data_IF_893006627584
#
_entry.id   IF_893006627584
#
_cell.length_a   1.000
_cell.length_b   1.000
_cell.length_c   1.000
_cell.angle_alpha   90.00
_cell.angle_beta   90.00
_cell.angle_gamma   90.00
#
_symmetry.space_group_name_H-M   'P 1'
#
loop_
_entity.id
_entity.type
_entity.pdbx_description
1 polymer ?
#
# COMPACT_ATOMS: atom_id res chain seq x y z
N UNK A 1 -11.77 12.13 2.83
CA UNK A 1 -10.70 11.24 2.13
C UNK A 1 -9.97 10.11 3.16
N UNK A 2 -9.37 9.21 2.39
CA UNK A 2 -8.41 8.38 3.05
C UNK A 2 -7.34 8.49 3.30
N UNK A 3 -6.50 8.07 4.36
CA UNK A 3 -5.52 8.37 5.18
C UNK A 3 -4.97 6.58 4.72
N UNK A 4 -3.87 6.64 3.81
CA UNK A 4 -2.73 5.73 3.35
C UNK A 4 -1.27 5.18 3.74
N UNK A 5 -1.12 4.07 4.40
CA UNK A 5 -0.13 3.83 4.80
C UNK A 5 0.85 3.44 3.60
N UNK A 6 2.06 4.20 3.20
CA UNK A 6 2.49 3.78 1.53
C UNK A 6 4.15 2.89 2.86
N UNK A 7 4.14 1.88 1.80
CA UNK A 7 5.55 1.29 2.49
C UNK A 7 6.39 0.60 1.20
N UNK A 8 7.07 1.44 0.91
CA UNK A 8 8.30 1.03 -0.10
C UNK A 8 9.22 1.70 0.60
N UNK A 9 10.86 0.70 0.39
CA UNK A 9 11.81 0.84 0.72
C UNK A 9 13.48 1.73 -0.03
N UNK A 10 12.63 1.62 -1.57
CA UNK A 10 12.91 2.62 -2.41
C UNK A 10 12.66 3.94 -2.52
N UNK A 11 13.83 5.01 -2.14
CA UNK A 11 13.43 6.55 -1.88
C UNK A 11 12.62 7.00 -2.92
N UNK A 12 12.96 7.20 -3.85
CA UNK A 12 12.56 7.70 -5.41
C UNK A 12 11.60 6.78 -5.78
N UNK A 13 10.87 5.60 -5.86
CA UNK A 13 9.80 5.49 -5.61
C UNK A 13 8.99 5.47 -4.82
N UNK A 14 9.12 5.80 -3.48
CA UNK A 14 8.37 5.93 -2.05
C UNK A 14 8.05 7.45 -2.75
N UNK A 15 9.21 8.68 -2.86
CA UNK A 15 8.51 9.68 -3.14
C UNK A 15 7.65 10.00 -4.47
N UNK A 16 7.66 9.26 -5.54
CA UNK A 16 7.01 9.36 -6.81
C UNK A 16 5.26 8.98 -6.36
N UNK A 17 5.20 7.56 -5.51
CA UNK A 17 4.10 7.04 -5.10
C UNK A 17 3.44 8.15 -4.07
N UNK A 18 4.11 8.84 -2.90
CA UNK A 18 3.87 9.99 -1.79
C UNK A 18 3.08 11.34 -2.93
N UNK A 19 3.90 11.68 -3.58
CA UNK A 19 2.97 12.98 -5.27
C UNK A 19 2.06 12.22 -5.73
N UNK A 20 1.44 11.22 -6.07
CA UNK A 20 0.31 10.57 -6.90
C UNK A 20 -0.63 10.20 -5.71
N UNK A 21 -0.62 9.98 -4.42
CA UNK A 21 -1.19 9.83 -3.58
C UNK A 21 -2.19 11.54 -3.35
N UNK A 22 -1.02 12.13 -2.63
CA UNK A 22 -1.40 13.10 -2.46
C UNK A 22 -2.12 14.08 -3.61
N UNK A 23 -1.79 14.21 -4.60
CA UNK A 23 -2.19 14.80 -5.76
C UNK A 23 -3.75 14.21 -5.80
N UNK A 24 -3.84 12.77 -5.46
CA UNK A 24 -5.21 12.64 -5.56
C UNK A 24 -6.37 12.74 -4.54
N UNK A 25 -5.64 13.29 -3.46
CA UNK A 25 -6.65 14.07 -2.64
C UNK A 25 -6.24 12.69 -0.76
N UNK A 26 -5.30 12.13 -1.14
CA UNK A 26 -5.42 11.17 0.17
C UNK A 26 -4.53 11.76 1.59
N UNK A 27 -4.32 11.75 2.17
CA UNK A 27 -3.04 11.74 3.65
C UNK A 27 -2.60 10.68 3.19
N UNK A 28 -1.14 11.10 3.56
CA UNK A 28 -0.24 9.61 3.07
C UNK A 28 1.18 9.80 4.24
N UNK A 29 1.25 9.17 5.19
CA UNK A 29 2.53 8.24 5.88
C UNK A 29 2.90 7.18 5.07
N UNK A 30 4.25 7.17 5.40
CA UNK A 30 5.03 6.60 4.65
C UNK A 30 5.99 5.30 5.57
N UNK A 31 6.45 4.36 4.99
CA UNK A 31 7.46 3.84 6.02
C UNK A 31 8.19 2.86 4.73
N UNK A 32 9.74 2.71 5.40
CA UNK A 32 10.35 2.07 4.55
C UNK A 32 10.73 0.58 4.86
N UNK A 33 10.05 0.10 5.91
CA UNK A 33 10.21 -1.03 6.56
C UNK A 33 9.52 -1.80 7.27
N UNK A 34 9.02 -2.97 7.13
CA UNK A 34 7.90 -4.24 7.79
C UNK A 34 7.91 -3.15 9.03
N UNK A 35 9.23 -3.12 10.26
CA UNK A 35 9.00 -2.71 11.49
C UNK A 35 8.29 -1.19 11.65
N UNK A 36 8.90 -0.23 10.74
CA UNK A 36 8.31 1.12 10.90
C UNK A 36 6.98 0.80 10.46
N UNK A 37 6.64 0.57 9.66
CA UNK A 37 5.07 -0.03 9.00
C UNK A 37 4.49 -0.60 10.51
N UNK A 38 4.58 -1.55 11.14
CA UNK A 38 3.79 -2.56 11.89
C UNK A 38 3.83 -1.27 13.19
N UNK A 39 4.51 -0.14 13.35
CA UNK A 39 4.75 0.79 14.26
C UNK A 39 3.21 1.86 13.85
N UNK A 40 3.62 2.12 12.91
CA UNK A 40 2.46 3.13 12.33
C UNK A 40 0.99 2.42 12.88
N UNK A 41 0.82 0.54 12.38
CA UNK A 41 -0.31 0.32 12.22
C UNK A 41 -1.06 0.11 13.10
N UNK A 42 -0.01 -0.21 14.38
CA UNK A 42 0.05 0.26 16.00
C UNK A 42 -0.94 1.37 16.88
N UNK A 43 -0.04 1.97 15.94
CA UNK A 43 -0.81 3.47 16.26
C UNK A 43 -1.69 4.63 15.81
N UNK A 44 -1.73 4.41 14.68
CA UNK A 44 -2.63 5.62 13.81
C UNK A 44 -3.71 4.28 13.02
N UNK A 45 -4.70 5.15 12.64
CA UNK A 45 -6.01 4.14 12.22
C UNK A 45 -5.55 4.63 10.59
N UNK A 46 -5.37 3.52 9.38
CA UNK A 46 -5.55 3.98 8.20
C UNK A 46 -6.67 3.29 7.55
N UNK A 47 -7.24 4.10 6.19
CA UNK A 47 -8.57 2.95 5.29
C UNK A 47 -7.64 2.53 4.18
N UNK A 48 -6.19 2.51 4.02
CA UNK A 48 -5.72 1.84 3.17
C UNK A 48 -4.16 1.29 3.62
N UNK A 49 -3.67 -0.02 3.11
CA UNK A 49 -1.95 -0.31 3.38
C UNK A 49 -1.56 -0.58 1.91
N UNK A 50 -1.08 0.23 1.45
CA UNK A 50 -0.51 0.03 0.20
C UNK A 50 1.25 -0.30 0.34
N UNK A 51 1.45 -1.76 -0.33
CA UNK A 51 2.94 -2.18 0.18
C UNK A 51 3.88 -2.78 -0.70
N UNK A 52 4.92 -2.32 -0.93
CA UNK A 52 5.93 -3.21 -1.95
C UNK A 52 5.65 -4.86 -1.45
N UNK A 53 5.78 -5.78 -2.06
CA UNK A 53 5.54 -7.54 -1.76
C UNK A 53 7.43 -7.60 -1.32
N UNK A 54 8.26 -6.95 -2.07
CA UNK A 54 9.49 -7.11 -1.07
C UNK A 54 9.84 -5.95 -0.16
N UNK A 55 10.00 -6.30 1.64
CA UNK A 55 10.55 -5.24 1.77
C UNK A 55 12.10 -5.92 2.62
N UNK A 56 12.72 -5.09 2.86
CA UNK A 56 14.12 -5.21 3.64
C UNK A 56 14.12 -6.34 4.41
N UNK A 57 12.96 -6.12 5.47
CA UNK A 57 13.16 -6.91 6.73
C UNK A 57 11.94 -8.00 6.34
N UNK A 58 11.22 -7.84 5.28
CA UNK A 58 10.19 -9.04 5.29
C UNK A 58 9.15 -9.12 4.11
N UNK A 59 8.05 -8.94 4.24
CA UNK A 59 7.13 -8.79 3.00
C UNK A 59 5.88 -7.66 2.92
N UNK A 60 5.17 -7.54 1.91
CA UNK A 60 4.15 -6.53 2.49
C UNK A 60 3.05 -7.23 2.80
N UNK A 61 3.03 -8.79 2.20
CA UNK A 61 2.16 -9.38 2.64
C UNK A 61 1.54 -9.75 5.08
N UNK A 62 2.81 -9.83 4.80
CA UNK A 62 2.65 -9.74 6.39
C UNK A 62 2.17 -8.73 7.12
N UNK A 63 2.53 -7.61 6.17
CA UNK A 63 2.02 -6.25 6.89
C UNK A 63 -0.08 -6.08 6.30
N UNK A 64 -0.31 -7.10 5.43
CA UNK A 64 -1.66 -6.87 4.73
C UNK A 64 -2.37 -7.64 5.83
N UNK A 65 -1.98 -8.47 6.30
CA UNK A 65 -2.26 -9.80 7.10
C UNK A 65 -2.68 -8.72 8.77
N UNK A 66 -1.61 -8.30 9.32
CA UNK A 66 -2.19 -7.50 10.52
C UNK A 66 -3.45 -6.34 10.46
N UNK A 67 -3.03 -5.65 9.12
CA UNK A 67 -3.91 -4.33 8.47
C UNK A 67 -5.23 -5.11 8.48
N UNK A 68 -5.69 -6.01 7.59
CA UNK A 68 -6.76 -7.32 7.79
C UNK A 68 -7.22 -7.12 8.92
N UNK A 69 -6.42 -7.90 10.23
CA UNK A 69 -6.99 -7.88 11.49
C UNK A 69 -7.55 -6.42 11.95
N UNK A 70 -7.36 -5.43 11.23
CA UNK A 70 -7.73 -4.54 11.83
C UNK A 70 -8.72 -3.54 11.42
N UNK A 71 -9.45 -3.99 10.38
CA UNK A 71 -10.18 -3.97 8.76
C UNK A 71 -9.50 -3.04 8.17
N UNK A 72 -8.24 -2.82 7.89
CA UNK A 72 -7.73 -1.82 6.73
C UNK A 72 -7.66 -3.07 5.89
N UNK A 73 -7.97 -2.37 4.42
CA UNK A 73 -7.66 -3.07 3.42
C UNK A 73 -6.00 -2.70 3.04
N UNK A 74 -6.26 -3.46 1.94
CA UNK A 74 -4.36 -3.69 1.47
C UNK A 74 -4.69 -3.84 -0.19
N UNK A 75 -3.33 -3.39 -0.38
CA UNK A 75 -3.00 -3.59 -2.10
C UNK A 75 -1.34 -3.27 -1.69
N UNK A 76 -1.21 -4.62 -2.51
CA UNK A 76 0.23 -4.67 -2.90
C UNK A 76 1.20 -4.51 -4.14
N UNK A 77 2.02 -3.85 -4.27
CA UNK A 77 2.94 -3.33 -5.62
C UNK A 77 4.14 -4.16 -5.43
N UNK A 78 4.38 -4.83 -6.21
CA UNK A 78 5.48 -5.26 -6.71
C UNK A 78 6.25 -5.77 -8.11
N UNK A 79 7.51 -5.45 -7.76
CA UNK A 79 8.13 -5.73 -9.45
C UNK A 79 8.68 -7.16 -9.78
N UNK A 80 7.93 -8.29 -8.79
CA UNK A 80 8.58 -9.53 -8.47
C UNK A 80 7.86 -10.24 -9.38
N UNK A 81 7.88 -11.43 -9.78
CA UNK A 81 7.05 -12.35 -10.34
C UNK A 81 6.63 -13.35 -8.86
N UNK A 82 5.96 -12.95 -7.75
CA UNK A 82 4.81 -13.97 -7.21
C UNK A 82 4.76 -15.19 -7.56
N UNK A 83 4.40 -15.94 -6.77
CA UNK A 83 3.51 -17.19 -7.39
C UNK A 83 2.01 -16.67 -6.76
N UNK A 84 1.00 -16.73 -7.48
CA UNK A 84 -0.79 -16.69 -6.30
C UNK A 84 -0.48 -17.11 -5.28
N UNK A 85 0.17 -18.03 -5.15
CA UNK A 85 -0.13 -18.64 -3.46
C UNK A 85 0.48 -17.66 -2.59
N UNK A 86 1.22 -17.45 -2.98
CA UNK A 86 2.38 -16.20 -2.10
C UNK A 86 1.36 -15.18 -2.15
N UNK A 87 0.60 -14.61 -2.72
CA UNK A 87 0.08 -13.24 -2.86
C UNK A 87 -1.26 -13.72 -2.35
N UNK A 88 -1.78 -15.14 -2.28
CA UNK A 88 -2.92 -14.88 -1.58
C UNK A 88 -4.11 -14.44 -2.14
N UNK A 89 -5.10 -14.13 -1.37
CA UNK A 89 -6.49 -12.91 -1.88
C UNK A 89 -5.94 -12.12 -1.96
N UNK A 90 -4.79 -10.90 -1.49
CA UNK A 90 -4.83 -9.87 -1.71
C UNK A 90 -4.75 -9.06 -2.86
N UNK A 91 -5.32 -7.96 -3.04
CA UNK A 91 -5.21 -7.38 -4.56
C UNK A 91 -3.52 -6.99 -4.66
N UNK A 92 -2.88 -6.80 -5.84
CA UNK A 92 -1.85 -6.41 -5.99
C UNK A 92 -1.84 -5.48 -7.80
N UNK A 93 -0.79 -4.79 -7.42
CA UNK A 93 -0.60 -3.97 -8.97
C UNK A 93 1.45 -4.80 -9.15
N UNK A 94 1.23 -4.70 -10.43
CA UNK A 94 3.26 -5.02 -11.11
C UNK A 94 3.86 -3.75 -11.52
N UNK A 95 4.82 -3.55 -10.91
CA UNK A 95 5.50 -2.48 -11.29
C UNK A 95 6.36 -2.64 -12.84
N UNK A 96 6.60 -1.69 -13.31
CA UNK A 96 6.16 -0.16 -12.99
C UNK A 96 4.40 0.15 -13.08
N UNK A 97 4.26 0.88 -11.93
CA UNK A 97 2.63 1.28 -11.73
C UNK A 97 2.43 2.34 -12.13
N UNK A 98 1.60 2.92 -12.91
CA UNK A 98 0.64 3.88 -13.58
C UNK A 98 0.33 4.46 -12.42
N UNK A 99 0.14 6.03 -12.55
CA UNK A 99 -0.92 6.99 -11.71
C UNK A 99 -1.54 6.67 -12.03
N UNK A 100 -2.78 6.24 -12.91
CA UNK A 100 -3.99 6.19 -13.20
C UNK A 100 -4.28 4.67 -12.86
N UNK A 101 -3.66 3.77 -12.68
CA UNK A 101 -3.47 2.24 -12.24
C UNK A 101 -3.77 2.82 -11.35
N UNK A 102 -2.86 3.20 -10.11
CA UNK A 102 -2.92 3.40 -8.99
C UNK A 102 -4.01 3.83 -8.25
N UNK A 103 -4.01 4.88 -8.67
CA UNK A 103 -5.34 5.80 -8.42
C UNK A 103 -6.63 5.11 -8.33
N UNK A 104 -6.77 4.32 -9.81
CA UNK A 104 -8.15 3.50 -9.58
C UNK A 104 -8.16 2.56 -8.96
N UNK A 105 -7.07 1.69 -8.89
CA UNK A 105 -7.07 0.81 -8.12
C UNK A 105 -7.85 1.06 -6.86
N UNK A 106 -7.32 1.97 -6.08
CA UNK A 106 -7.51 2.71 -4.71
C UNK A 106 -8.58 3.08 -4.68
N UNK A 107 -9.04 3.99 -5.54
CA UNK A 107 -10.85 4.49 -5.70
C UNK A 107 -11.49 3.29 -5.72
N UNK A 108 -11.66 2.11 -6.65
CA UNK A 108 -12.23 0.81 -6.37
C UNK A 108 -12.09 0.37 -5.07
N UNK A 109 -11.03 -0.05 -4.71
CA UNK A 109 -10.78 -0.90 -3.23
C UNK A 109 -11.43 0.01 -2.19
N UNK A 110 -11.55 1.11 -2.24
CA UNK A 110 -12.11 2.45 -0.88
C UNK A 110 -13.47 2.68 -1.54
N UNK A 111 -13.97 2.79 -2.50
CA UNK A 111 -15.05 3.08 -3.34
C UNK A 111 -14.65 4.67 -3.30
N UNK A 112 -15.25 4.68 -4.90
CA UNK A 112 -15.23 6.34 -5.37
C UNK A 112 -16.01 7.32 -4.60
N UNK A 113 -14.97 8.68 -4.49
CA UNK A 113 -16.10 9.24 -3.21
C UNK A 113 -16.95 9.97 -4.38
N UNK A 114 -18.22 10.33 -4.08
CA UNK A 114 -19.54 10.40 -4.35
C UNK A 114 -18.95 12.04 -4.86
N UNK A 115 -19.21 12.48 -6.35
CA UNK A 115 -18.59 13.66 -6.81
C UNK A 115 -19.97 14.52 -6.36
#
# INVERSE_FOLDING_TARGET
>A
MGRILLVEDEYNVRVLLEHVLIDAGYEVDSAATVAEAKSLLDSVHYDLLLADGRLPDGTGMMLADQAEESGIKALIITGYAFQLAELGRYEFLMKPVRPAELVGAIERILGAPAC
#
